data_IF_245150058628
#
_entry.id   IF_245150058628
#
_cell.length_a   1.000
_cell.length_b   1.000
_cell.length_c   1.000
_cell.angle_alpha   90.00
_cell.angle_beta   90.00
_cell.angle_gamma   90.00
#
_symmetry.space_group_name_H-M   'P 1'
#
loop_
_entity.id
_entity.type
_entity.pdbx_description
1 polymer ?
#
# COMPACT_ATOMS: atom_id res chain seq x y z
N UNK A 1 -17.75 6.43 3.80
CA UNK A 1 -16.70 7.17 4.12
C UNK A 1 -15.92 7.87 2.69
N UNK A 2 -15.47 8.78 2.81
CA UNK A 2 -14.64 9.37 1.93
C UNK A 2 -13.74 8.68 1.21
N UNK A 3 -13.86 8.92 0.21
CA UNK A 3 -13.19 7.60 -0.75
C UNK A 3 -12.09 8.73 -2.23
N UNK A 4 -12.37 9.78 -2.33
CA UNK A 4 -12.09 10.31 -3.19
C UNK A 4 -12.20 11.72 -2.73
N UNK A 5 -10.53 12.63 -2.90
CA UNK A 5 -11.23 13.98 -3.08
C UNK A 5 -11.86 14.79 -3.83
N UNK A 6 -12.62 15.35 -2.96
CA UNK A 6 -13.64 16.70 -3.96
C UNK A 6 -13.43 18.16 -3.47
N UNK A 7 -13.98 18.66 -4.35
CA UNK A 7 -14.16 20.39 -4.10
C UNK A 7 -14.33 20.91 -2.35
N UNK A 8 -15.45 20.07 -1.92
CA UNK A 8 -16.17 20.87 -1.03
C UNK A 8 -16.06 19.70 0.49
N UNK A 9 -15.19 18.95 0.39
CA UNK A 9 -14.90 18.23 1.77
C UNK A 9 -15.16 19.07 3.35
N UNK A 10 -15.96 18.53 4.12
CA UNK A 10 -15.47 19.00 5.30
C UNK A 10 -14.26 19.18 6.16
N UNK A 11 -14.10 19.81 7.23
CA UNK A 11 -12.32 19.04 7.93
C UNK A 11 -12.47 17.43 8.45
N UNK A 12 -13.52 17.22 8.86
CA UNK A 12 -13.64 15.71 9.01
C UNK A 12 -13.57 15.27 8.43
N UNK A 13 -14.61 14.93 7.33
CA UNK A 13 -14.40 14.39 6.15
C UNK A 13 -13.00 14.35 5.10
N UNK A 14 -12.07 15.74 5.06
CA UNK A 14 -10.70 15.79 4.48
C UNK A 14 -10.15 14.93 5.44
N UNK A 15 -9.84 14.85 6.67
CA UNK A 15 -9.17 13.71 7.96
C UNK A 15 -9.37 12.22 7.60
N UNK A 16 -10.38 12.09 7.68
CA UNK A 16 -10.82 10.87 7.42
C UNK A 16 -10.21 10.15 6.13
N UNK A 17 -10.60 10.80 4.72
CA UNK A 17 -10.05 10.87 3.44
C UNK A 17 -8.89 10.54 4.04
N UNK A 18 -7.58 11.53 4.45
CA UNK A 18 -6.41 10.95 4.37
C UNK A 18 -5.51 10.11 5.47
N UNK A 19 -6.49 9.69 6.31
CA UNK A 19 -6.48 8.54 7.13
C UNK A 19 -6.91 7.14 6.17
N UNK A 20 -7.40 7.13 5.54
CA UNK A 20 -8.03 6.13 4.74
C UNK A 20 -6.51 5.92 3.62
N UNK A 21 -6.30 7.33 3.01
CA UNK A 21 -4.64 6.84 2.03
C UNK A 21 -4.36 6.88 3.02
N UNK A 22 -3.38 6.96 3.96
CA UNK A 22 -2.16 6.54 5.10
C UNK A 22 -2.22 4.96 5.52
N UNK A 23 -3.85 4.68 5.46
CA UNK A 23 -3.63 3.51 6.50
C UNK A 23 -4.34 2.32 6.25
N UNK A 24 -4.97 2.48 4.97
CA UNK A 24 -6.03 1.87 4.22
C UNK A 24 -5.90 1.45 2.84
N UNK A 25 -5.08 2.18 1.87
CA UNK A 25 -5.23 2.27 0.83
C UNK A 25 -3.89 0.58 0.49
N UNK A 26 -5.24 0.31 -0.80
CA UNK A 26 -4.62 -0.72 -1.86
C UNK A 26 -4.36 -0.93 -3.12
N UNK A 27 -6.03 -0.64 -3.23
CA UNK A 27 -5.85 -0.32 -5.11
C UNK A 27 -6.80 1.23 -4.57
N UNK A 28 -6.26 1.77 -5.88
CA UNK A 28 -7.30 3.18 -6.32
C UNK A 28 -7.11 3.01 -7.72
N UNK A 29 -8.16 4.24 -8.13
CA UNK A 29 -8.24 4.71 -9.83
C UNK A 29 -7.59 6.02 -10.06
N UNK A 30 -6.72 5.84 -11.30
CA UNK A 30 -5.60 7.11 -11.67
C UNK A 30 -6.16 8.37 -11.24
N UNK A 31 -7.70 8.94 -10.93
CA UNK A 31 -8.44 9.80 -10.16
C UNK A 31 -7.98 9.83 -8.97
N UNK A 32 -7.77 8.49 -7.72
CA UNK A 32 -7.10 8.97 -6.86
C UNK A 32 -8.51 8.30 -5.95
N UNK A 33 -9.75 7.61 -6.40
CA UNK A 33 -10.70 6.97 -5.71
C UNK A 33 -10.16 5.61 -5.40
N UNK A 34 -10.58 5.22 -3.85
CA UNK A 34 -9.80 4.37 -2.98
C UNK A 34 -10.92 3.28 -3.23
N UNK A 35 -10.29 1.89 -3.39
CA UNK A 35 -11.08 0.88 -2.98
C UNK A 35 -10.94 0.15 -1.58
N UNK A 36 -11.97 0.41 -0.91
CA UNK A 36 -11.72 0.69 0.54
C UNK A 36 -12.41 -0.86 1.32
N UNK A 37 -13.32 -1.72 0.46
CA UNK A 37 -13.73 -3.07 0.84
C UNK A 37 -12.71 -4.14 0.75
N UNK A 38 -11.84 -4.25 -0.32
CA UNK A 38 -11.53 -5.46 -0.68
C UNK A 38 -10.09 -5.47 -0.23
N UNK A 39 -9.79 -6.96 0.43
CA UNK A 39 -8.63 -6.77 1.06
C UNK A 39 -7.79 -8.16 0.88
N UNK A 40 -8.23 -8.42 -0.59
CA UNK A 40 -7.07 -9.45 -1.18
C UNK A 40 -5.97 -9.24 -1.89
N UNK A 41 -5.37 -10.13 -2.72
CA UNK A 41 -4.63 -10.10 -3.32
C UNK A 41 -4.67 -9.05 -4.72
N UNK A 42 -3.62 -8.71 -5.39
CA UNK A 42 -3.35 -8.42 -6.72
C UNK A 42 -4.24 -8.47 -7.55
N UNK A 43 -4.78 -10.19 -7.79
CA UNK A 43 -5.55 -10.54 -8.46
C UNK A 43 -6.97 -10.12 -8.08
N UNK A 44 -7.50 -10.09 -7.19
CA UNK A 44 -8.84 -9.71 -6.44
C UNK A 44 -9.07 -7.94 -6.93
N UNK A 45 -8.21 -7.52 -8.05
CA UNK A 45 -8.31 -5.82 -8.15
C UNK A 45 -9.97 -5.46 -8.88
N UNK A 46 -10.68 -4.43 -8.93
CA UNK A 46 -11.92 -4.48 -8.84
C UNK A 46 -11.70 -3.95 -10.48
N UNK A 47 -12.57 -4.16 -11.56
CA UNK A 47 -12.53 -3.47 -13.10
C UNK A 47 -12.09 -2.28 -12.59
N UNK A 48 -11.14 -1.51 -13.35
CA UNK A 48 -10.84 0.06 -13.36
C UNK A 48 -9.98 0.43 -12.08
N UNK A 49 -9.53 -0.44 -10.83
CA UNK A 49 -8.71 0.23 -10.10
C UNK A 49 -7.37 -0.94 -10.61
N UNK A 50 -5.96 -0.14 -9.89
CA UNK A 50 -4.93 -0.92 -10.02
C UNK A 50 -4.37 -0.98 -8.10
N UNK A 51 -3.45 -1.02 -8.38
CA UNK A 51 -2.16 -1.27 -6.60
C UNK A 51 -2.07 0.37 -6.93
N UNK A 52 -1.93 0.99 -5.96
CA UNK A 52 -2.04 2.35 -5.70
C UNK A 52 -0.39 2.85 -6.60
N UNK A 53 0.97 1.55 -6.35
CA UNK A 53 2.09 1.95 -7.24
C UNK A 53 2.20 1.38 -8.12
N UNK A 54 1.16 1.14 -9.22
CA UNK A 54 0.87 0.44 -10.34
C UNK A 54 0.70 1.88 -11.27
N UNK A 55 0.46 2.81 -10.45
CA UNK A 55 -0.20 4.15 -11.57
C UNK A 55 1.61 5.12 -11.40
N UNK A 56 1.14 6.16 -12.44
CA UNK A 56 2.37 6.53 -12.52
C UNK A 56 2.48 8.04 -11.47
N UNK A 57 3.71 7.68 -10.70
CA UNK A 57 3.78 8.23 -9.37
C UNK A 57 4.61 9.56 -9.64
N UNK A 58 4.24 10.48 -9.02
CA UNK A 58 5.78 11.82 -9.18
C UNK A 58 6.86 11.28 -8.25
N UNK A 59 6.50 10.83 -7.26
CA UNK A 59 7.62 10.49 -6.54
C UNK A 59 8.94 9.21 -7.17
N UNK A 60 7.91 8.69 -8.36
CA UNK A 60 8.89 7.60 -8.78
C UNK A 60 10.08 8.78 -9.92
N UNK A 61 9.72 10.16 -9.99
CA UNK A 61 10.82 10.66 -10.37
C UNK A 61 11.65 11.36 -9.36
N UNK A 62 11.55 11.10 -8.09
CA UNK A 62 12.16 11.55 -7.19
C UNK A 62 12.99 10.29 -6.99
N UNK A 63 14.51 10.78 -5.87
CA UNK A 63 15.06 9.65 -5.83
C UNK A 63 14.75 9.23 -4.44
N UNK A 64 13.40 8.25 -4.42
CA UNK A 64 13.10 8.25 -3.01
C UNK A 64 12.58 6.47 -3.18
N UNK A 65 12.39 6.20 -2.18
CA UNK A 65 12.59 4.57 -1.62
C UNK A 65 11.50 4.22 -0.67
N UNK A 66 10.18 3.97 -1.22
CA UNK A 66 9.06 4.12 -0.06
C UNK A 66 9.12 2.42 0.37
N UNK A 67 8.55 2.71 1.72
CA UNK A 67 8.23 1.38 2.29
C UNK A 67 7.17 1.26 3.22
N UNK A 68 6.57 0.16 2.62
CA UNK A 68 4.90 0.08 3.35
C UNK A 68 4.86 -1.30 3.51
N UNK A 69 3.92 -1.06 4.81
CA UNK A 69 3.09 -2.28 5.34
C UNK A 69 1.32 -2.25 4.79
N UNK A 70 1.16 -3.11 6.05
CA UNK A 70 -0.77 -2.95 5.72
C UNK A 70 -1.71 -4.39 4.87
N UNK A 71 -0.74 -4.59 4.07
CA UNK A 71 -0.97 -4.93 2.72
C UNK A 71 -0.66 -6.81 3.11
N UNK A 72 -0.81 -6.88 4.02
CA UNK A 72 -0.39 -8.33 4.04
C UNK A 72 -0.54 -9.96 2.79
N UNK A 73 -1.49 -9.71 1.88
CA UNK A 73 -2.31 -10.52 1.01
C UNK A 73 -1.17 -10.07 -0.11
N UNK A 74 -0.42 -9.01 -0.57
CA UNK A 74 0.29 -8.73 -1.20
C UNK A 74 1.52 -9.84 -1.56
N UNK A 75 1.82 -10.65 -0.44
CA UNK A 75 3.13 -11.49 0.18
C UNK A 75 4.54 -10.41 0.01
N UNK A 76 4.37 -9.03 0.09
CA UNK A 76 5.94 -8.81 0.24
C UNK A 76 5.98 -7.76 -1.54
N UNK A 77 5.38 -8.60 -2.44
CA UNK A 77 5.65 -8.55 -4.08
C UNK A 77 5.39 -7.30 -4.60
N UNK A 78 5.93 -6.01 -5.10
CA UNK A 78 5.19 -4.76 -5.48
C UNK A 78 5.88 -5.34 -7.27
N UNK A 79 6.90 -5.58 -7.34
CA UNK A 79 7.42 -5.37 -9.13
C UNK A 79 8.47 -4.17 -9.30
N UNK A 80 8.58 -3.54 -8.46
CA UNK A 80 9.11 -1.81 -7.99
C UNK A 80 10.39 -1.82 -7.36
N UNK A 81 11.51 -1.25 -7.91
CA UNK A 81 12.79 -1.46 -7.01
C UNK A 81 12.40 -0.92 -6.00
N UNK A 82 11.90 0.43 -6.20
CA UNK A 82 12.12 1.70 -5.64
C UNK A 82 10.89 1.59 -4.56
N UNK A 83 10.29 0.44 -4.81
CA UNK A 83 8.47 0.32 -3.55
C UNK A 83 8.78 -0.97 -2.73
N UNK A 84 9.05 -1.48 -1.80
CA UNK A 84 9.53 -2.18 -1.24
C UNK A 84 8.19 -2.42 0.16
N UNK A 85 7.21 -3.53 0.16
CA UNK A 85 6.67 -4.11 1.20
C UNK A 85 7.07 -4.76 2.28
N UNK A 86 6.94 -4.35 3.50
CA UNK A 86 7.57 -5.50 4.66
C UNK A 86 6.52 -5.92 5.12
N UNK A 87 5.01 -5.87 4.71
CA UNK A 87 3.97 -6.79 5.50
C UNK A 87 3.99 -7.93 4.54
N UNK A 88 4.78 -8.99 4.90
CA UNK A 88 4.87 -10.45 4.48
C UNK A 88 3.99 -10.96 5.24
N UNK A 89 2.37 -10.85 6.12
CA UNK A 89 1.89 -11.70 6.74
C UNK A 89 1.80 -12.63 7.75
N UNK A 90 3.58 -11.86 8.96
CA UNK A 90 3.29 -12.80 9.92
C UNK A 90 2.34 -13.09 10.86
N UNK A 91 1.51 -12.58 10.96
CA UNK A 91 0.07 -12.56 12.16
C UNK A 91 -0.90 -14.18 11.24
N UNK A 92 -0.47 -13.67 9.85
CA UNK A 92 -1.41 -14.88 9.30
C UNK A 92 -0.28 -16.37 9.34
N UNK A 93 1.16 -16.52 9.86
CA UNK A 93 1.50 -17.97 9.90
C UNK A 93 2.37 -17.69 8.53
N UNK A 94 2.50 -16.32 8.25
CA UNK A 94 3.58 -16.01 6.83
C UNK A 94 5.00 -16.09 7.52
N UNK A 95 6.16 -14.53 6.96
CA UNK A 95 7.34 -14.27 7.63
C UNK A 95 7.17 -12.44 8.38
N UNK A 96 7.72 -12.49 9.43
CA UNK A 96 8.01 -10.98 9.19
C UNK A 96 9.50 -10.58 8.90
N UNK A 97 8.69 -9.39 7.85
CA UNK A 97 10.10 -8.86 6.93
C UNK A 97 10.74 -7.72 7.76
N UNK A 98 11.86 -7.30 7.36
CA UNK A 98 12.76 -5.84 7.47
C UNK A 98 13.38 -5.73 6.75
N UNK A 99 13.98 -4.57 6.20
CA UNK A 99 14.18 -3.68 6.16
C UNK A 99 15.21 -2.76 6.12
N UNK A 100 16.62 -3.13 5.45
CA UNK A 100 17.80 -2.73 6.48
C UNK A 100 18.21 -1.09 5.10
N UNK A 101 17.85 -0.04 5.77
CA UNK A 101 17.72 1.63 4.89
C UNK A 101 19.90 1.72 4.17
N UNK A 102 20.53 0.70 4.74
CA UNK A 102 21.87 1.25 4.66
C UNK A 102 22.47 0.62 3.45
N UNK A 103 21.97 -0.87 2.79
CA UNK A 103 22.18 -1.14 1.88
C UNK A 103 21.27 -2.10 1.31
N UNK A 104 19.73 -1.51 1.28
CA UNK A 104 18.24 -1.90 0.88
C UNK A 104 18.56 -3.40 1.11
N UNK A 105 18.89 -4.57 2.30
CA UNK A 105 18.94 -5.54 2.05
C UNK A 105 17.36 -5.86 2.58
N UNK A 106 17.15 -6.73 3.00
CA UNK A 106 15.62 -7.28 3.08
C UNK A 106 16.60 -8.71 3.63
N UNK A 107 15.11 -8.93 5.07
CA UNK A 107 15.53 -9.80 5.84
C UNK A 107 14.16 -10.51 6.39
N UNK A 108 13.63 -11.79 6.25
CA UNK A 108 12.23 -12.21 6.49
C UNK A 108 12.75 -13.70 7.55
N UNK A 109 12.10 -13.51 8.96
CA UNK A 109 12.16 -14.95 9.44
C UNK A 109 10.33 -15.26 9.51
N UNK A 110 10.33 -16.59 9.82
CA UNK A 110 9.06 -16.95 9.61
C UNK A 110 8.45 -17.11 11.40
N UNK A 111 7.08 -17.19 11.03
CA UNK A 111 6.43 -16.52 12.65
C UNK A 111 6.84 -17.63 13.92
N UNK A 112 6.98 -17.28 15.02
CA UNK A 112 7.09 -18.12 16.31
C UNK A 112 5.97 -18.16 16.43
N UNK A 113 5.91 -19.53 17.27
CA UNK A 113 4.74 -19.54 18.26
C UNK A 113 4.17 -19.08 19.01
#
# INVERSE_FOLDING_TARGET
MPAKSETNLNRLDRLRLNTNYLTRMRFCKVDGELELKIKGTIDDKPKGFKAWFDHPLSIQNENLHIIFGHWAALGGKTGISNITSVDTGCVWGYKLTAFRLEDSRVFSYDRIN
#
